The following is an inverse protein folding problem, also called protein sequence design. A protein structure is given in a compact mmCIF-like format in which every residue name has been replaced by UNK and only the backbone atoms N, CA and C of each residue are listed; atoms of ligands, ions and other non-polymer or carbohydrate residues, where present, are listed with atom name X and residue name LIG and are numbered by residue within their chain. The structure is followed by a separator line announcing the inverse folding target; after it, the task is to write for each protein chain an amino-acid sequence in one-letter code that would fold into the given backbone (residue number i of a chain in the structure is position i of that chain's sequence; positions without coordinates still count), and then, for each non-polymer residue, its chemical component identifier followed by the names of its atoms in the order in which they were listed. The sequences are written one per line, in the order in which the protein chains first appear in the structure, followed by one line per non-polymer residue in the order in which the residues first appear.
data_IF_064830990423
#
_entry.id   IF_064830990423
#
_cell.length_a   1.000
_cell.length_b   1.000
_cell.length_c   1.000
_cell.angle_alpha   90.00
_cell.angle_beta   90.00
_cell.angle_gamma   90.00
#
_symmetry.space_group_name_H-M   'P 1'
#
loop_
_entity.id
_entity.type
_entity.pdbx_description
1 polymer ?
#
# COMPACT_ATOMS: atom_id res chain seq x y z
N UNK A 1 -31.12 14.59 8.24
CA UNK A 1 -30.48 13.78 6.89
C UNK A 1 -29.64 12.58 8.02
N UNK A 2 -30.31 11.48 7.34
CA UNK A 2 -29.89 10.08 7.56
C UNK A 2 -28.31 9.96 6.40
N UNK A 3 -26.82 10.12 7.33
CA UNK A 3 -26.30 10.49 6.45
C UNK A 3 -25.74 8.34 5.94
N UNK A 4 -26.39 8.47 4.92
CA UNK A 4 -25.97 6.81 3.98
C UNK A 4 -24.55 6.47 4.08
N UNK A 5 -24.21 5.06 4.72
CA UNK A 5 -23.07 5.02 5.11
C UNK A 5 -22.27 4.73 3.61
N UNK A 6 -21.14 5.41 3.73
CA UNK A 6 -20.28 5.50 2.31
C UNK A 6 -20.25 3.94 1.87
N UNK A 7 -19.92 4.06 0.69
CA UNK A 7 -20.10 2.67 -0.35
C UNK A 7 -18.43 2.48 -0.45
N UNK A 8 -18.13 1.07 -0.17
CA UNK A 8 -16.52 0.86 -0.49
C UNK A 8 -15.83 1.50 -0.84
N UNK A 9 -16.55 1.51 -2.60
CA UNK A 9 -15.33 2.75 -3.41
C UNK A 9 -15.27 3.95 -3.03
N UNK A 10 -16.37 4.55 -2.26
CA UNK A 10 -15.68 6.24 -2.22
C UNK A 10 -14.70 5.80 -0.46
N UNK A 11 -14.72 4.59 0.00
CA UNK A 11 -13.93 4.68 1.50
C UNK A 11 -12.83 4.49 0.90
N UNK A 12 -12.68 3.54 -0.36
CA UNK A 12 -11.18 2.83 -0.58
C UNK A 12 -10.62 4.45 -1.90
N UNK A 13 -11.42 4.84 -2.36
CA UNK A 13 -10.92 6.26 -3.34
C UNK A 13 -10.48 6.88 -2.07
N UNK A 14 -11.11 7.53 -0.90
CA UNK A 14 -10.58 8.61 0.07
C UNK A 14 -9.51 7.70 0.82
N UNK A 15 -9.37 6.87 1.33
CA UNK A 15 -7.67 5.79 2.12
C UNK A 15 -6.95 6.64 1.11
N UNK A 16 -7.08 5.86 -0.63
CA UNK A 16 -6.07 5.87 -1.32
C UNK A 16 -4.97 7.64 -1.13
N UNK A 17 -6.23 8.37 -1.60
CA UNK A 17 -6.01 9.85 -1.13
C UNK A 17 -5.36 10.52 -0.10
N UNK A 18 -5.69 9.73 1.13
CA UNK A 18 -5.22 10.43 2.40
C UNK A 18 -4.44 9.74 2.53
N UNK A 19 -3.42 8.48 1.94
CA UNK A 19 -2.61 7.40 2.44
C UNK A 19 -1.36 8.32 1.58
N UNK A 20 -1.41 8.59 0.35
CA UNK A 20 -0.48 9.40 -0.73
C UNK A 20 0.00 11.20 -0.35
N UNK A 21 -1.47 11.55 0.57
CA UNK A 21 -1.01 12.43 0.53
C UNK A 21 -0.28 12.52 2.37
N UNK A 22 -0.89 11.55 3.30
CA UNK A 22 0.59 11.53 4.26
C UNK A 22 1.44 11.14 3.82
N UNK A 23 2.04 10.37 3.07
CA UNK A 23 3.07 9.81 2.79
C UNK A 23 4.19 11.19 1.90
N UNK A 24 3.52 11.89 1.52
CA UNK A 24 4.19 13.48 1.24
C UNK A 24 4.52 13.93 2.28
N UNK A 25 3.41 14.68 3.33
CA UNK A 25 3.16 15.27 3.87
C UNK A 25 4.26 15.21 5.39
N UNK A 26 3.48 13.90 5.81
CA UNK A 26 3.91 13.45 7.29
C UNK A 26 3.82 11.92 7.05
N UNK A 27 4.93 11.39 6.63
CA UNK A 27 5.34 10.21 6.69
C UNK A 27 5.72 9.41 7.87
N UNK A 28 6.59 10.11 9.05
CA UNK A 28 5.86 9.75 10.26
C UNK A 28 4.66 9.24 10.70
N UNK A 29 3.27 9.57 10.10
CA UNK A 29 1.77 9.80 10.63
C UNK A 29 1.41 8.80 10.00
N UNK A 30 1.93 8.32 8.92
CA UNK A 30 1.78 6.15 8.14
C UNK A 30 1.25 5.35 8.78
N UNK A 31 1.61 4.67 9.69
CA UNK A 31 2.16 4.18 10.36
C UNK A 31 0.40 3.98 11.52
N UNK A 32 -0.74 4.98 11.37
CA UNK A 32 -1.43 5.08 11.95
C UNK A 32 -2.60 4.15 11.28
N UNK A 33 -2.11 4.40 10.27
CA UNK A 33 -3.25 3.51 9.09
C UNK A 33 -3.24 1.68 9.44
N UNK A 34 -2.25 1.51 10.07
CA UNK A 34 -2.20 0.10 10.85
C UNK A 34 -2.44 -0.32 11.84
N UNK A 35 -2.87 -1.55 11.95
CA UNK A 35 -3.19 -2.18 13.23
C UNK A 35 -2.03 -2.99 14.11
N UNK A 36 -2.13 -3.96 15.19
CA UNK A 36 -1.24 -4.97 15.64
C UNK A 36 -1.31 -6.14 14.80
N UNK A 37 -2.12 -6.49 13.69
CA UNK A 37 -2.20 -7.33 12.90
C UNK A 37 -1.40 -7.10 11.42
N UNK A 38 -1.61 -6.03 11.26
CA UNK A 38 -1.19 -5.49 10.28
C UNK A 38 0.18 -6.24 9.47
N UNK A 39 -0.30 -6.57 8.25
CA UNK A 39 1.31 -7.08 7.46
C UNK A 39 1.85 -5.84 6.38
N UNK A 40 3.07 -5.18 6.11
CA UNK A 40 3.13 -4.79 5.18
C UNK A 40 4.82 -5.11 4.67
N UNK A 41 4.82 -4.76 3.89
CA UNK A 41 5.74 -5.18 2.58
C UNK A 41 6.05 -3.73 1.31
N UNK A 42 7.62 -3.43 1.79
CA UNK A 42 8.05 -2.83 0.62
C UNK A 42 9.13 -2.80 -0.07
N UNK A 43 9.29 -2.76 -1.39
CA UNK A 43 10.87 -2.81 -1.95
C UNK A 43 11.25 -4.23 -2.38
N UNK A 44 11.91 -4.28 -3.36
CA UNK A 44 11.95 -5.53 -4.33
C UNK A 44 13.65 -6.12 -4.08
N UNK A 45 13.72 -6.44 -2.72
CA UNK A 45 15.02 -7.71 -2.28
C UNK A 45 14.13 -8.72 -2.18
N UNK A 46 13.92 -9.59 -2.88
CA UNK A 46 13.17 -10.75 -3.18
C UNK A 46 14.00 -12.07 -2.35
N UNK A 47 15.46 -11.19 -1.30
CA UNK A 47 15.90 -12.37 -0.74
C UNK A 47 15.77 -12.40 0.71
N UNK A 48 14.50 -11.30 1.07
CA UNK A 48 13.94 -11.54 2.52
C UNK A 48 12.71 -11.24 2.35
N UNK A 49 11.76 -12.56 2.21
CA UNK A 49 10.40 -12.34 1.76
C UNK A 49 9.06 -12.10 3.05
N UNK A 50 9.84 -12.30 4.45
CA UNK A 50 8.63 -11.84 5.51
C UNK A 50 7.98 -10.56 5.30
N UNK A 51 7.13 -10.46 5.78
CA UNK A 51 6.18 -9.31 5.81
C UNK A 51 6.65 -8.47 7.39
N UNK A 52 6.74 -7.58 7.50
CA UNK A 52 6.39 -6.61 8.72
C UNK A 52 5.25 -6.85 9.12
N UNK A 53 5.09 -7.55 10.52
CA UNK A 53 4.15 -7.64 11.13
C UNK A 53 3.75 -6.84 12.27
N UNK A 54 2.65 -5.75 12.52
CA UNK A 54 2.47 -4.75 13.33
C UNK A 54 2.50 -3.23 13.35
N UNK A 55 1.46 -2.37 13.91
CA UNK A 55 2.01 -1.11 13.76
C UNK A 55 3.36 -0.58 13.75
N UNK A 56 3.76 -1.13 15.22
CA UNK A 56 5.33 -0.56 15.64
C UNK A 56 6.47 -1.04 14.73
N UNK A 57 6.57 -2.10 14.27
CA UNK A 57 7.51 -2.53 13.54
C UNK A 57 7.53 -1.81 12.33
N UNK A 58 6.36 -1.89 11.83
CA UNK A 58 5.88 -1.22 10.48
C UNK A 58 6.32 0.48 10.37
N UNK A 59 6.29 0.95 11.44
CA UNK A 59 6.55 2.60 12.27
C UNK A 59 7.78 2.66 12.02
N UNK A 60 8.82 2.05 12.67
CA UNK A 60 10.01 1.56 12.72
C UNK A 60 11.01 1.26 10.88
N UNK A 61 10.10 0.36 10.49
CA UNK A 61 10.62 0.21 9.03
C UNK A 61 10.39 1.33 8.30
N UNK A 62 9.17 2.28 8.06
CA UNK A 62 8.88 3.37 7.54
C UNK A 62 9.53 4.61 7.93
N UNK A 63 10.26 5.04 9.06
CA UNK A 63 10.90 5.83 9.73
C UNK A 63 12.29 4.88 8.52
N UNK A 64 13.26 3.89 8.26
CA UNK A 64 14.25 3.31 8.05
C UNK A 64 13.80 3.94 6.73
N UNK A 65 12.86 4.04 5.96
CA UNK A 65 12.65 4.41 4.58
C UNK A 65 13.05 5.73 4.28
N UNK A 66 12.93 6.82 4.83
CA UNK A 66 13.56 8.17 5.15
C UNK A 66 12.81 8.78 4.09
N UNK A 67 11.39 8.81 4.18
CA UNK A 67 10.61 9.51 3.31
C UNK A 67 10.59 11.09 3.38
N UNK A 68 10.88 11.42 2.27
CA UNK A 68 12.03 12.65 2.18
C UNK A 68 10.60 13.71 0.65
N UNK A 69 9.90 14.71 0.92
CA UNK A 69 9.17 15.09 -0.07
C UNK A 69 8.53 13.97 -0.76
N UNK A 70 8.09 12.95 -0.74
CA UNK A 70 8.01 11.83 -1.72
C UNK A 70 6.49 12.32 -2.27
N UNK A 71 6.97 12.17 -3.67
CA UNK A 71 5.77 12.87 -4.49
C UNK A 71 5.13 11.39 -4.99
N UNK A 72 3.96 10.91 -5.11
CA UNK A 72 3.38 10.36 -6.07
C UNK A 72 2.31 10.71 -6.70
N UNK A 73 2.79 10.06 -7.96
CA UNK A 73 1.62 10.24 -9.21
C UNK A 73 0.96 8.75 -9.54
N UNK A 74 -0.67 9.01 -9.19
CA UNK A 74 -1.45 7.92 -8.91
C UNK A 74 -1.80 7.68 -10.73
N UNK A 75 -1.70 6.72 -11.74
CA UNK A 75 -2.24 6.42 -12.92
C UNK A 75 -3.38 5.54 -12.93
N UNK A 76 -3.58 4.62 -11.97
CA UNK A 76 -4.91 3.40 -12.06
C UNK A 76 -4.85 2.91 -10.54
N UNK A 77 -6.56 3.05 -10.25
CA UNK A 77 -6.88 2.41 -9.04
C UNK A 77 -8.22 1.52 -9.34
N UNK A 78 -8.00 0.54 -8.94
CA UNK A 78 -8.59 -0.37 -9.28
C UNK A 78 -9.75 -0.84 -7.69
N UNK A 79 -10.50 -1.16 -7.36
CA UNK A 79 -10.99 -1.70 -6.03
C UNK A 79 -12.17 -2.65 -6.37
N UNK A 80 -12.07 -3.61 -5.19
CA UNK A 80 -13.60 -4.16 -4.79
C UNK A 80 -13.49 -4.92 -3.32
N UNK A 81 -15.05 -4.68 -3.50
CA UNK A 81 -15.15 -5.83 -1.76
C UNK A 81 -14.71 -6.50 -1.71
N UNK A 82 -14.30 -7.07 -0.55
CA UNK A 82 -13.86 -8.52 -0.73
C UNK A 82 -14.82 -9.25 1.20
N UNK A 83 -14.59 -10.35 1.27
CA UNK A 83 -15.04 -11.12 2.38
C UNK A 83 -15.27 -9.81 3.66
N UNK A 84 -16.33 -10.22 4.71
CA UNK A 84 -16.37 -9.59 6.05
C UNK A 84 -16.09 -7.98 6.15
N UNK A 85 -16.46 -7.67 4.75
CA UNK A 85 -17.12 -6.43 4.21
C UNK A 85 -15.48 -5.62 4.52
N UNK A 86 -14.39 -6.34 3.88
CA UNK A 86 -12.94 -5.64 3.61
C UNK A 86 -13.38 -4.99 1.95
N UNK A 87 -12.24 -4.21 1.86
CA UNK A 87 -11.86 -4.01 0.43
C UNK A 87 -10.71 -4.34 0.24
N UNK A 88 -10.54 -4.64 -1.50
CA UNK A 88 -8.84 -5.08 -1.64
C UNK A 88 -9.02 -3.54 -2.65
N UNK A 89 -8.03 -3.45 -3.13
CA UNK A 89 -7.69 -1.72 -3.45
C UNK A 89 -5.94 -2.25 -4.49
N UNK A 90 -6.07 -2.28 -5.57
CA UNK A 90 -4.86 -1.89 -6.24
C UNK A 90 -4.82 -0.70 -7.13
N UNK A 91 -3.40 -0.20 -6.46
CA UNK A 91 -2.94 0.94 -7.34
C UNK A 91 -1.37 0.96 -8.06
N UNK A 92 -1.42 1.45 -9.14
CA UNK A 92 -0.16 2.19 -10.03
C UNK A 92 -0.29 3.02 -10.20
N UNK A 93 1.41 3.43 -10.03
CA UNK A 93 1.87 4.60 -10.63
C UNK A 93 3.43 5.29 -10.69
N UNK A 94 3.50 6.16 -10.22
CA UNK A 94 4.86 6.30 -10.25
C UNK A 94 5.77 7.42 -8.43
N UNK A 95 6.66 6.76 -8.66
CA UNK A 95 6.88 7.42 -7.11
C UNK A 95 8.12 8.25 -6.84
N UNK A 96 8.59 8.98 -6.69
CA UNK A 96 9.66 9.51 -6.31
C UNK A 96 10.31 10.13 -4.93
N UNK A 97 11.05 10.07 -4.69
CA UNK A 97 11.42 10.15 -2.93
C UNK A 97 12.35 11.35 -3.00
N UNK A 98 13.04 11.77 -2.22
CA UNK A 98 14.00 12.99 -2.29
C UNK A 98 14.20 13.48 -3.69
N UNK A 99 13.39 13.41 -4.68
CA UNK A 99 13.94 14.18 -6.13
C UNK A 99 14.38 13.34 -6.82
N UNK A 100 14.57 12.53 -6.64
CA UNK A 100 15.14 11.06 -7.57
C UNK A 100 14.09 10.47 -8.36
N UNK A 101 14.72 10.29 -9.72
CA UNK A 101 13.70 9.86 -10.91
C UNK A 101 12.44 9.13 -9.92
N UNK A 102 11.31 9.17 -10.95
CA UNK A 102 10.05 8.46 -10.87
C UNK A 102 10.37 7.36 -11.46
N UNK A 103 10.12 6.56 -10.61
CA UNK A 103 9.75 5.10 -10.68
C UNK A 103 8.31 4.08 -10.15
N UNK A 104 8.44 3.43 -11.52
CA UNK A 104 6.58 2.98 -11.48
C UNK A 104 6.32 2.08 -10.38
N UNK A 105 5.31 1.63 -9.60
CA UNK A 105 5.42 1.07 -8.15
C UNK A 105 3.64 0.62 -8.74
N UNK A 106 3.84 -0.85 -8.45
CA UNK A 106 2.35 -1.53 -8.00
C UNK A 106 2.23 -1.67 -6.80
N UNK A 107 1.20 -1.31 -5.80
CA UNK A 107 1.02 -1.38 -4.05
C UNK A 107 -0.65 -2.12 -4.16
N UNK A 108 -0.76 -2.98 -3.82
CA UNK A 108 -1.73 -3.68 -3.49
C UNK A 108 -2.22 -3.49 -1.86
N UNK A 109 -3.48 -3.27 -1.52
CA UNK A 109 -3.44 -2.75 0.20
C UNK A 109 -5.32 -3.88 0.21
N UNK A 110 -5.35 -4.46 1.10
CA UNK A 110 -6.60 -4.92 2.18
C UNK A 110 -6.70 -3.79 3.00
N UNK A 111 -8.20 -3.78 2.79
CA UNK A 111 -8.43 -3.19 4.24
C UNK A 111 -9.64 -3.41 4.87
N UNK A 112 -9.44 -3.91 5.74
CA UNK A 112 -10.27 -4.41 7.25
C UNK A 112 -11.22 -3.64 8.27
N UNK A 113 -12.50 -3.39 8.06
CA UNK A 113 -13.47 -2.85 9.23
C UNK A 113 -12.86 -2.97 10.84
N UNK A 114 -12.89 -1.64 11.31
CA UNK A 114 -12.52 -1.96 12.64
C UNK A 114 -13.51 -1.83 13.78
N UNK A 115 -14.35 -1.12 13.26
CA UNK A 115 -15.42 -0.53 13.71
C UNK A 115 -16.42 0.27 12.67
N UNK A 116 -17.87 0.92 13.29
CA UNK A 116 -18.64 1.51 12.09
C UNK A 116 -17.93 2.77 11.50
N UNK A 117 -17.58 2.47 9.98
CA UNK A 117 -17.19 3.52 9.12
C UNK A 117 -15.74 4.07 9.22
N UNK A 118 -15.11 2.75 10.29
CA UNK A 118 -13.48 3.10 10.43
C UNK A 118 -12.83 1.35 9.80
N UNK A 119 -12.15 1.79 9.14
CA UNK A 119 -11.04 0.73 8.72
C UNK A 119 -9.68 1.13 8.86
N UNK A 120 -9.11 0.38 8.98
CA UNK A 120 -7.55 -0.02 9.00
C UNK A 120 -6.81 -1.03 7.87
N UNK A 121 -5.63 -0.77 7.62
CA UNK A 121 -5.14 -1.10 6.62
C UNK A 121 -4.61 -2.49 7.14
N UNK A 122 -5.16 -3.76 6.55
CA UNK A 122 -4.70 -5.48 7.24
C UNK A 122 -3.60 -5.73 6.31
N UNK A 123 -3.33 -5.67 5.06
CA UNK A 123 -2.21 -5.59 4.25
C UNK A 123 -2.22 -4.58 3.18
N UNK A 124 -0.27 -4.61 3.05
CA UNK A 124 0.22 -3.62 2.45
C UNK A 124 1.27 -3.72 1.60
N UNK A 125 1.06 -4.22 0.15
CA UNK A 125 2.40 -4.89 -0.66
C UNK A 125 2.47 -3.74 -1.67
N UNK A 126 3.57 -3.10 -1.36
CA UNK A 126 4.28 -2.44 -2.66
C UNK A 126 5.43 -2.98 -2.88
N UNK A 127 5.78 -2.89 -4.87
CA UNK A 127 6.42 -3.44 -5.24
C UNK A 127 7.01 -2.50 -5.97
N UNK A 128 8.46 -1.59 -6.39
CA UNK A 128 8.64 -1.24 -7.40
C UNK A 128 8.70 -1.96 -9.17
N UNK A 129 8.13 -1.58 -10.25
CA UNK A 129 8.08 -2.98 -11.42
C UNK A 129 9.64 -3.04 -11.89
N UNK A 130 10.25 -1.68 -11.81
CA UNK A 130 11.78 -1.81 -12.45
C UNK A 130 12.21 -2.82 -11.70
N UNK A 131 12.38 -3.25 -10.29
CA UNK A 131 13.06 -3.91 -9.65
C UNK A 131 12.80 -5.50 -10.72
N UNK A 132 11.37 -5.84 -10.42
CA UNK A 132 10.76 -7.20 -10.54
C UNK A 132 11.60 -7.53 -12.32
N UNK A 133 11.26 -6.71 -12.96
CA UNK A 133 12.03 -6.87 -14.52
C UNK A 133 12.99 -7.52 -14.31
N UNK A 134 14.42 -6.80 -13.62
CA UNK A 134 15.47 -7.31 -13.56
C UNK A 134 15.99 -8.58 -12.83
N UNK A 135 14.67 -9.38 -12.26
CA UNK A 135 14.53 -10.61 -11.56
C UNK A 135 14.61 -11.94 -12.73
N UNK A 136 14.84 -11.72 -13.77
CA UNK A 136 14.42 -12.76 -15.15
C UNK A 136 15.46 -13.92 -14.47
N UNK A 137 16.35 -14.09 -13.38
CA UNK A 137 16.68 -15.69 -13.06
C UNK A 137 15.87 -16.53 -12.17
N UNK A 138 14.99 -15.92 -11.42
CA UNK A 138 13.76 -16.59 -10.39
C UNK A 138 12.75 -16.64 -11.13
N UNK A 139 12.23 -16.61 -12.72
CA UNK A 139 10.75 -16.82 -12.59
C UNK A 139 10.09 -18.30 -12.49
N UNK A 140 9.16 -18.23 -11.77
CA UNK A 140 8.29 -19.82 -11.98
C UNK A 140 7.68 -19.78 -13.36
N UNK A 141 8.41 -20.22 -14.30
CA UNK A 141 8.24 -20.26 -15.92
C UNK A 141 6.87 -21.47 -15.48
N UNK A 142 5.59 -20.93 -15.98
CA UNK A 142 4.09 -21.39 -15.81
C UNK A 142 4.26 -22.24 -17.32
N UNK A 143 4.62 -23.22 -17.60
CA UNK A 143 4.28 -24.35 -18.61
C UNK A 143 2.95 -24.34 -19.23
N UNK A 144 2.78 -23.87 -20.34
CA UNK A 144 1.42 -24.50 -20.54
C UNK A 144 1.37 -25.80 -21.33
N UNK A 145 0.56 -26.51 -20.92
CA UNK A 145 0.58 -27.98 -21.71
C UNK A 145 -0.31 -27.69 -23.01
#
# INVERSE_FOLDING_TARGET
MVMEAPTPSCVGMEFVRQYYTILNKAPNLLHRFYAKNSSFMHGGDISNREPIIGQSDIYNYIKELNYKDCHAKILLIDLQSTLAKGIVIQVMGELSNDGLPMQRFMQTFVLAPQSNKKYYVLNDIFRYLDQVWLLTSKIVSVNFS
#
